data_IF_864026228022
#
_entry.id   IF_864026228022
#
_cell.length_a   1.000
_cell.length_b   1.000
_cell.length_c   1.000
_cell.angle_alpha   90.00
_cell.angle_beta   90.00
_cell.angle_gamma   90.00
#
_symmetry.space_group_name_H-M   'P 1'
#
loop_
_entity.id
_entity.type
_entity.pdbx_description
1 polymer ?
#
# COMPACT_ATOMS: atom_id res chain seq x y z
N UNK A 1 8.17 59.18 33.30
CA UNK A 1 8.90 58.04 33.06
C UNK A 1 8.61 56.99 32.48
N UNK A 2 8.18 56.60 31.36
CA UNK A 2 7.65 55.55 31.05
C UNK A 2 9.00 54.40 30.47
N UNK A 3 8.81 53.28 30.83
CA UNK A 3 9.76 52.65 30.67
C UNK A 3 9.03 51.31 29.47
N UNK A 4 9.70 51.38 27.99
CA UNK A 4 9.11 50.58 27.15
C UNK A 4 10.42 48.97 27.38
N UNK A 5 9.19 48.54 27.35
CA UNK A 5 9.92 46.57 27.56
C UNK A 5 9.61 46.52 25.81
N UNK A 6 10.77 46.11 25.55
CA UNK A 6 10.96 46.14 24.09
C UNK A 6 11.05 44.18 23.87
N UNK A 7 9.99 43.04 23.43
CA UNK A 7 9.89 42.04 23.51
C UNK A 7 10.48 41.64 22.31
N UNK A 8 11.38 41.07 22.47
CA UNK A 8 12.51 40.48 21.20
C UNK A 8 12.03 38.93 21.07
N UNK A 9 11.06 39.26 19.58
CA UNK A 9 10.90 37.86 19.43
C UNK A 9 11.93 36.66 18.50
N UNK A 10 12.88 35.62 18.96
CA UNK A 10 13.21 35.09 18.74
C UNK A 10 12.47 33.76 18.19
N UNK A 11 12.42 33.96 16.88
CA UNK A 11 12.04 32.98 15.52
C UNK A 11 13.02 31.84 15.61
N UNK A 12 12.75 30.71 15.95
CA UNK A 12 13.10 29.60 16.21
C UNK A 12 12.93 29.14 14.81
N UNK A 13 13.58 29.01 13.78
CA UNK A 13 13.46 28.49 12.52
C UNK A 13 14.11 27.23 12.75
N UNK A 14 13.22 26.13 13.10
CA UNK A 14 13.30 24.85 12.94
C UNK A 14 13.89 23.91 11.55
N UNK A 15 15.37 24.10 11.60
CA UNK A 15 15.56 23.57 10.53
C UNK A 15 15.50 21.89 10.64
N UNK A 16 14.49 21.71 9.77
CA UNK A 16 13.72 19.92 9.43
C UNK A 16 14.90 20.21 8.64
N UNK A 17 15.98 19.10 8.88
CA UNK A 17 16.92 18.58 8.20
C UNK A 17 16.31 16.96 7.91
N UNK A 18 15.79 17.34 6.66
CA UNK A 18 15.74 16.20 5.80
C UNK A 18 16.37 15.62 5.91
N UNK A 19 16.66 14.20 6.33
CA UNK A 19 17.19 13.03 6.14
C UNK A 19 17.55 12.50 4.30
N UNK A 20 18.57 13.50 3.84
CA UNK A 20 18.82 13.20 2.78
C UNK A 20 19.90 12.19 3.04
N UNK A 21 19.28 10.72 2.89
CA UNK A 21 20.16 9.35 2.89
C UNK A 21 20.93 9.57 1.68
N UNK A 22 22.23 10.14 1.51
CA UNK A 22 22.53 9.93 0.31
C UNK A 22 22.93 8.25 -0.26
N UNK A 23 21.82 7.62 -0.89
CA UNK A 23 21.48 6.88 -1.69
C UNK A 23 23.11 6.07 -2.64
N UNK A 24 23.70 5.19 -1.93
CA UNK A 24 24.15 4.26 -2.57
C UNK A 24 23.92 4.66 -4.24
N UNK A 25 25.08 4.32 -5.44
CA UNK A 25 24.98 4.92 -6.91
C UNK A 25 24.07 3.59 -7.12
N UNK A 26 23.99 2.22 -6.84
CA UNK A 26 22.89 1.22 -6.71
C UNK A 26 21.72 0.70 -5.95
N UNK A 27 21.47 1.82 -5.04
CA UNK A 27 20.48 1.64 -4.86
C UNK A 27 19.11 2.14 -4.81
N UNK A 28 17.84 1.14 -4.73
CA UNK A 28 16.49 1.57 -5.13
C UNK A 28 16.02 1.87 -4.05
N UNK A 29 14.94 2.96 -4.18
CA UNK A 29 13.66 3.05 -3.22
C UNK A 29 12.33 2.66 -3.91
N UNK A 30 11.64 1.71 -3.00
CA UNK A 30 10.02 1.11 -3.13
C UNK A 30 9.52 2.05 -2.03
N UNK A 31 8.39 2.55 -2.77
CA UNK A 31 7.20 2.93 -1.56
C UNK A 31 5.51 2.15 -2.35
N UNK A 32 5.17 1.95 -0.93
CA UNK A 32 3.78 1.79 -0.98
C UNK A 32 3.20 1.99 -0.43
N UNK A 33 1.93 2.41 -0.53
CA UNK A 33 0.96 3.65 0.01
C UNK A 33 -0.57 3.37 -0.59
N UNK A 34 -0.90 2.88 0.34
CA UNK A 34 -2.76 3.06 0.26
C UNK A 34 -3.75 4.67 0.10
N UNK A 35 -3.80 4.90 -0.80
CA UNK A 35 -3.82 6.30 -1.18
C UNK A 35 -5.34 6.67 -0.62
N UNK A 36 -5.61 5.98 -0.17
CA UNK A 36 -7.40 6.24 0.06
C UNK A 36 -8.16 7.25 -0.80
N UNK A 37 -8.49 5.98 -1.53
CA UNK A 37 -9.71 6.47 -2.76
C UNK A 37 -8.94 7.71 -3.71
N UNK A 38 -7.63 7.67 -4.11
CA UNK A 38 -7.37 8.34 -5.14
C UNK A 38 -6.90 9.62 -4.33
N UNK A 39 -6.22 9.39 -2.89
CA UNK A 39 -5.68 10.92 -2.95
C UNK A 39 -6.96 11.82 -2.12
N UNK A 40 -7.88 11.43 -2.34
CA UNK A 40 -9.36 12.56 -2.21
C UNK A 40 -9.04 13.98 -1.27
N UNK A 41 -8.23 13.54 -0.15
CA UNK A 41 -7.76 14.66 0.62
C UNK A 41 -7.08 16.11 -0.29
N UNK A 42 -6.41 15.73 -1.36
CA UNK A 42 -5.49 16.36 -1.92
C UNK A 42 -6.40 16.74 -3.00
N UNK A 43 -7.36 16.19 -3.91
CA UNK A 43 -8.08 17.04 -5.38
C UNK A 43 -8.29 18.05 -5.08
N UNK A 44 -8.78 19.13 -4.05
CA UNK A 44 -8.87 20.14 -4.55
C UNK A 44 -7.38 20.86 -4.38
N UNK A 45 -6.22 20.57 -4.21
CA UNK A 45 -5.31 21.04 -4.32
C UNK A 45 -4.10 20.53 -5.41
N UNK A 46 -5.27 19.92 -6.29
CA UNK A 46 -4.71 19.60 -7.52
C UNK A 46 -3.15 18.22 -7.02
N UNK A 47 -3.25 17.66 -6.00
CA UNK A 47 -2.53 16.80 -5.91
C UNK A 47 -1.25 17.04 -5.18
N UNK A 48 -1.39 18.64 -4.95
CA UNK A 48 0.34 19.28 -5.47
C UNK A 48 1.25 18.73 -3.74
N UNK A 49 0.67 18.42 -2.44
CA UNK A 49 0.75 17.73 -1.07
C UNK A 49 1.32 16.34 -1.66
N UNK A 50 0.50 15.75 -2.34
CA UNK A 50 0.92 14.42 -2.54
C UNK A 50 2.36 13.98 -3.51
N UNK A 51 2.27 14.86 -4.40
CA UNK A 51 3.48 14.94 -5.45
C UNK A 51 4.70 15.70 -4.57
N UNK A 52 4.55 16.48 -3.98
CA UNK A 52 5.77 16.93 -3.10
C UNK A 52 6.01 15.93 -2.01
N UNK A 53 5.57 15.25 -0.92
CA UNK A 53 5.14 14.25 -0.44
C UNK A 53 6.34 13.01 -1.00
N UNK A 54 6.27 12.42 -1.88
CA UNK A 54 6.66 11.32 -3.15
C UNK A 54 7.91 12.42 -3.66
N UNK A 55 8.24 13.05 -3.88
CA UNK A 55 9.39 14.41 -4.21
C UNK A 55 10.18 13.60 -3.06
N UNK A 56 9.93 14.43 -1.66
CA UNK A 56 10.99 14.53 -0.83
C UNK A 56 11.40 12.60 -0.14
N UNK A 57 10.41 11.76 -0.84
CA UNK A 57 11.18 10.34 -0.78
C UNK A 57 12.01 9.61 -1.93
N UNK A 58 11.25 10.98 -2.77
CA UNK A 58 12.47 10.59 -3.96
C UNK A 58 12.40 8.83 -4.34
N UNK A 59 11.14 7.91 -4.58
CA UNK A 59 11.16 6.73 -4.46
C UNK A 59 11.65 6.35 -6.03
N UNK A 60 12.37 5.16 -6.48
CA UNK A 60 12.37 5.06 -7.66
C UNK A 60 11.43 4.03 -8.05
N UNK A 61 10.19 3.47 -7.28
CA UNK A 61 9.16 2.30 -7.83
C UNK A 61 8.22 3.09 -7.27
N UNK A 62 6.92 3.00 -6.96
CA UNK A 62 5.80 3.10 -6.22
C UNK A 62 5.05 2.30 -7.01
N UNK A 63 4.11 1.27 -5.92
CA UNK A 63 2.93 1.00 -5.50
C UNK A 63 1.73 1.56 -4.92
N UNK A 64 0.99 1.84 -5.77
CA UNK A 64 -0.40 2.59 -5.18
C UNK A 64 -1.36 1.48 -4.63
N UNK A 65 -2.27 1.39 -3.77
CA UNK A 65 -3.44 1.06 -3.58
C UNK A 65 -4.42 2.53 -3.58
N UNK A 66 -6.42 1.44 -4.09
CA UNK A 66 -6.85 2.69 -4.05
C UNK A 66 -6.65 4.13 -5.06
N UNK A 67 -5.96 3.82 -6.16
CA UNK A 67 -5.27 4.53 -7.03
C UNK A 67 -6.68 5.72 -7.52
N UNK A 68 -8.17 5.46 -7.56
CA UNK A 68 -8.58 6.44 -8.42
C UNK A 68 -10.14 6.60 -7.18
N UNK A 69 -10.10 7.66 -7.44
CA UNK A 69 -11.70 8.43 -6.36
C UNK A 69 -12.51 8.03 -6.54
N UNK A 70 -13.52 7.78 -5.67
CA UNK A 70 -14.58 7.46 -6.02
C UNK A 70 -15.72 8.28 -5.18
N UNK A 71 -15.34 9.12 -4.13
CA UNK A 71 -16.19 10.36 -4.00
C UNK A 71 -15.39 11.96 -4.27
N UNK A 72 -16.24 12.63 -4.75
CA UNK A 72 -15.99 14.25 -4.71
C UNK A 72 -15.09 14.59 -2.94
N UNK A 73 -14.17 15.52 -3.52
CA UNK A 73 -13.94 16.51 -2.56
C UNK A 73 -14.32 16.98 -1.52
N UNK A 74 -14.42 17.19 -0.55
CA UNK A 74 -14.88 17.74 0.98
C UNK A 74 -16.84 17.26 0.58
N UNK A 75 -17.16 16.12 0.06
CA UNK A 75 -18.41 15.58 -0.08
C UNK A 75 -18.75 13.86 0.28
N UNK A 76 -19.54 13.29 0.59
CA UNK A 76 -20.19 12.05 0.42
C UNK A 76 -20.71 11.44 -0.75
N UNK A 77 -21.05 12.32 -1.92
CA UNK A 77 -21.59 12.13 -3.13
C UNK A 77 -20.40 11.19 -4.12
N UNK A 78 -20.75 10.02 -4.08
CA UNK A 78 -20.67 9.09 -4.75
C UNK A 78 -20.25 9.51 -6.09
N UNK A 79 -18.97 9.17 -7.13
CA UNK A 79 -19.05 9.26 -8.63
C UNK A 79 -19.36 8.27 -9.11
N UNK A 80 -20.47 8.43 -10.33
CA UNK A 80 -21.11 7.26 -11.14
C UNK A 80 -20.62 7.04 -12.15
N UNK A 81 -19.88 7.80 -13.07
CA UNK A 81 -19.59 7.35 -14.27
C UNK A 81 -17.70 7.51 -13.97
N UNK A 82 -17.14 6.79 -15.21
CA UNK A 82 -15.87 6.19 -15.80
C UNK A 82 -14.83 7.81 -15.30
N UNK A 83 -15.26 8.53 -15.99
CA UNK A 83 -14.44 9.73 -15.97
C UNK A 83 -14.73 10.65 -14.75
N UNK A 84 -15.36 10.80 -13.69
CA UNK A 84 -15.38 11.17 -12.48
C UNK A 84 -14.87 10.46 -11.68
N UNK A 85 -14.36 8.88 -11.64
CA UNK A 85 -13.74 8.38 -10.82
C UNK A 85 -12.27 8.20 -11.03
N UNK A 86 -11.57 8.93 -12.44
CA UNK A 86 -10.44 8.87 -12.59
C UNK A 86 -9.64 10.27 -12.07
N UNK A 87 -8.40 10.16 -11.52
CA UNK A 87 -7.79 11.94 -11.68
C UNK A 87 -7.39 12.58 -12.37
N UNK A 88 -7.49 14.44 -12.09
CA UNK A 88 -8.00 15.06 -13.18
C UNK A 88 -6.81 14.51 -13.78
N UNK A 89 -6.08 14.04 -14.13
CA UNK A 89 -4.72 14.09 -15.07
C UNK A 89 -4.69 13.00 -15.44
N UNK A 90 -5.14 11.76 -15.39
CA UNK A 90 -4.43 10.49 -15.38
C UNK A 90 -3.25 10.11 -14.73
N UNK A 91 -2.92 8.91 -14.18
CA UNK A 91 -1.90 8.61 -13.48
C UNK A 91 -0.19 8.73 -14.26
N UNK A 92 -0.44 8.67 -16.01
CA UNK A 92 0.45 9.04 -16.78
C UNK A 92 1.29 10.76 -16.59
N UNK A 93 0.34 11.50 -16.56
CA UNK A 93 0.49 13.36 -15.80
C UNK A 93 0.76 13.10 -14.27
N UNK A 94 0.13 12.55 -13.48
CA UNK A 94 0.52 12.57 -12.06
C UNK A 94 2.10 12.21 -11.88
N UNK A 95 2.76 10.97 -12.44
CA UNK A 95 3.68 10.47 -12.05
C UNK A 95 4.78 11.16 -12.32
N UNK A 96 4.70 11.82 -13.27
CA UNK A 96 5.64 12.61 -14.34
C UNK A 96 5.65 13.93 -13.28
N UNK A 97 5.19 14.59 -12.37
CA UNK A 97 5.20 15.48 -11.65
C UNK A 97 6.38 15.44 -10.75
N UNK A 98 6.48 13.60 -10.17
CA UNK A 98 7.54 13.39 -8.88
C UNK A 98 8.41 12.70 -9.79
N UNK A 99 8.52 12.63 -11.18
CA UNK A 99 9.98 11.87 -12.08
C UNK A 99 9.67 10.60 -12.11
N UNK A 100 8.60 10.30 -12.51
CA UNK A 100 7.80 8.66 -12.72
C UNK A 100 7.44 8.53 -14.53
N UNK A 101 8.10 8.30 -15.41
CA UNK A 101 7.58 7.75 -16.49
C UNK A 101 6.96 6.88 -17.09
N UNK A 102 7.44 5.71 -16.30
CA UNK A 102 6.18 4.34 -16.77
C UNK A 102 5.31 4.36 -15.63
N UNK A 103 3.99 3.95 -15.99
CA UNK A 103 3.12 3.58 -15.23
C UNK A 103 2.21 2.47 -15.88
N UNK A 104 1.72 1.42 -15.11
CA UNK A 104 0.68 0.58 -15.45
C UNK A 104 -0.16 0.31 -14.38
N UNK A 105 -1.61 0.06 -14.75
CA UNK A 105 -2.54 -0.50 -13.63
C UNK A 105 -3.01 -2.17 -14.14
N UNK A 106 -2.34 -2.41 -12.98
CA UNK A 106 -2.00 -3.61 -12.05
C UNK A 106 -3.21 -3.80 -11.63
N UNK A 107 -3.91 -5.57 -12.25
CA UNK A 107 -5.29 -6.04 -11.36
C UNK A 107 -6.21 -5.61 -12.67
N UNK A 108 -7.65 -5.27 -11.82
CA UNK A 108 -8.52 -4.71 -12.27
C UNK A 108 -8.59 -3.26 -12.40
N UNK A 109 -9.12 -2.15 -13.34
CA UNK A 109 -9.22 -0.96 -13.43
C UNK A 109 -10.65 -1.13 -13.21
N UNK A 110 -11.17 -0.76 -11.52
CA UNK A 110 -11.90 -0.68 -11.11
C UNK A 110 -12.26 0.41 -9.90
N UNK A 111 -12.94 0.33 -9.12
CA UNK A 111 -12.94 1.45 -8.40
C UNK A 111 -12.03 1.67 -7.81
N UNK A 112 -11.44 1.02 -6.75
CA UNK A 112 -10.25 0.84 -6.20
C UNK A 112 -8.78 0.56 -7.14
N UNK A 113 -8.19 0.92 -7.61
CA UNK A 113 -7.32 0.11 -9.03
C UNK A 113 -6.13 0.27 -7.80
N UNK A 114 -5.02 -0.76 -8.04
CA UNK A 114 -3.34 -0.97 -8.05
C UNK A 114 -2.77 -0.73 -9.40
N UNK A 115 -1.93 0.64 -9.23
CA UNK A 115 -1.17 1.29 -10.06
C UNK A 115 0.41 1.20 -9.73
N UNK A 116 1.33 0.68 -10.58
CA UNK A 116 2.68 0.76 -10.26
C UNK A 116 2.89 1.96 -11.13
N UNK A 117 3.66 3.23 -10.50
CA UNK A 117 4.71 3.93 -11.06
C UNK A 117 6.29 3.57 -11.18
N UNK A 118 7.05 4.68 -12.25
CA UNK A 118 8.39 3.97 -11.85
C UNK A 118 9.74 4.69 -12.99
N UNK A 119 10.66 4.86 -12.44
CA UNK A 119 11.64 5.52 -13.35
C UNK A 119 12.15 4.71 -14.16
N UNK A 120 12.13 3.01 -13.86
CA UNK A 120 12.67 2.59 -14.81
C UNK A 120 11.43 1.53 -15.81
N UNK A 121 11.52 1.04 -16.77
CA UNK A 121 10.59 0.11 -17.89
C UNK A 121 9.78 -0.57 -16.38
N UNK A 122 8.57 -0.72 -16.77
CA UNK A 122 6.98 -2.13 -15.98
C UNK A 122 6.29 -2.06 -17.23
N UNK A 123 6.39 -3.49 -17.07
CA UNK A 123 5.04 -4.40 -17.87
C UNK A 123 4.80 -5.21 -16.89
N UNK A 124 3.25 -5.29 -17.18
CA UNK A 124 2.33 -6.68 -16.67
C UNK A 124 2.70 -8.20 -17.45
N UNK A 125 2.60 -9.19 -16.45
CA UNK A 125 2.51 -10.42 -16.86
C UNK A 125 1.57 -10.60 -17.49
N UNK A 126 1.35 -10.91 -16.04
CA UNK A 126 -0.19 -11.45 -15.63
C UNK A 126 -1.39 -10.68 -15.04
N UNK A 127 -2.81 -10.15 -15.43
CA UNK A 127 -3.54 -9.98 -14.66
C UNK A 127 -3.99 -10.99 -13.49
N UNK A 128 -4.48 -11.09 -12.46
CA UNK A 128 -4.99 -12.03 -11.47
C UNK A 128 -6.09 -11.28 -10.94
N UNK A 129 -7.36 -11.87 -12.28
CA UNK A 129 -8.94 -10.98 -11.71
C UNK A 129 -10.13 -12.27 -11.33
N UNK A 130 -9.80 -13.91 -11.42
CA UNK A 130 -10.28 -15.06 -11.05
C UNK A 130 -11.49 -14.87 -12.28
N UNK A 131 -12.03 -16.10 -12.40
CA UNK A 131 -12.81 -16.50 -12.96
C UNK A 131 -14.08 -15.98 -13.30
N UNK A 132 -14.43 -15.05 -12.51
CA UNK A 132 -15.79 -13.91 -11.83
C UNK A 132 -17.24 -14.72 -11.10
N UNK A 133 -16.90 -16.51 -11.22
CA UNK A 133 -17.88 -17.40 -10.70
C UNK A 133 -17.42 -18.11 -9.31
N UNK A 134 -16.63 -18.79 -9.23
CA UNK A 134 -15.82 -19.77 -8.24
C UNK A 134 -14.78 -18.79 -7.85
N UNK A 135 -13.86 -18.09 -8.25
CA UNK A 135 -12.57 -17.76 -7.84
C UNK A 135 -12.56 -16.05 -8.20
N UNK A 136 -12.47 -15.46 -7.26
CA UNK A 136 -12.91 -13.84 -7.28
C UNK A 136 -11.84 -13.37 -6.81
N UNK A 137 -11.20 -12.21 -7.37
CA UNK A 137 -10.07 -11.44 -7.08
C UNK A 137 -10.89 -10.29 -7.17
N UNK A 138 -11.30 -9.43 -5.56
CA UNK A 138 -12.40 -8.87 -5.78
C UNK A 138 -11.68 -6.85 -6.48
N UNK A 139 -10.80 -6.52 -6.13
CA UNK A 139 -10.33 -5.45 -6.72
C UNK A 139 -8.80 -5.85 -8.40
N UNK A 140 -8.95 -7.52 -8.07
CA UNK A 140 -8.14 -7.89 -9.07
C UNK A 140 -5.90 -7.90 -8.73
N UNK A 141 -5.24 -8.54 -8.93
CA UNK A 141 -4.29 -8.13 -8.46
C UNK A 141 -3.65 -8.51 -10.23
N UNK A 142 -2.32 -8.17 -10.18
CA UNK A 142 -1.45 -8.65 -11.08
C UNK A 142 0.11 -9.00 -10.55
N UNK A 143 0.65 -9.70 -11.56
CA UNK A 143 2.22 -9.68 -11.72
C UNK A 143 2.82 -8.89 -12.72
N UNK A 144 3.39 -7.85 -12.38
CA UNK A 144 4.18 -7.27 -13.04
C UNK A 144 6.00 -6.96 -12.61
N UNK A 145 6.50 -6.54 -14.19
CA UNK A 145 7.81 -6.43 -13.62
C UNK A 145 8.88 -5.09 -14.16
N UNK A 146 9.18 -4.97 -13.35
CA UNK A 146 10.25 -3.46 -13.09
C UNK A 146 11.48 -4.13 -13.59
N UNK A 147 12.07 -3.72 -14.67
CA UNK A 147 13.48 -3.68 -15.71
C UNK A 147 14.41 -2.35 -14.71
N UNK A 148 14.94 -2.63 -13.79
CA UNK A 148 16.25 -1.80 -13.29
C UNK A 148 17.66 -2.38 -13.94
N UNK A 149 18.04 -1.75 -15.38
CA UNK A 149 19.09 -1.73 -15.30
C UNK A 149 19.68 -3.12 -15.60
N UNK A 150 18.93 -3.77 -16.08
CA UNK A 150 18.71 -5.47 -16.78
C UNK A 150 18.70 -6.46 -15.36
N UNK A 151 18.34 -5.97 -14.42
CA UNK A 151 17.67 -6.51 -13.09
C UNK A 151 16.19 -6.70 -12.63
N UNK A 152 15.70 -8.00 -12.30
CA UNK A 152 14.02 -7.43 -12.67
C UNK A 152 13.91 -7.94 -11.60
N UNK A 153 13.19 -7.02 -10.81
CA UNK A 153 12.16 -7.16 -10.01
C UNK A 153 10.60 -7.64 -10.11
N UNK A 154 10.17 -8.50 -9.90
CA UNK A 154 8.51 -9.09 -9.68
C UNK A 154 8.00 -8.43 -8.93
N UNK A 155 7.45 -7.53 -9.23
CA UNK A 155 5.73 -6.93 -7.95
C UNK A 155 4.69 -7.84 -8.12
N UNK A 156 3.80 -8.40 -7.27
CA UNK A 156 2.63 -8.96 -6.88
C UNK A 156 1.72 -7.78 -6.27
N UNK A 157 0.91 -7.08 -6.93
CA UNK A 157 -0.20 -6.38 -6.02
C UNK A 157 -1.38 -7.04 -5.66
N UNK A 158 -1.50 -6.11 -4.12
CA UNK A 158 -2.71 -6.88 -3.65
C UNK A 158 -3.47 -5.59 -3.03
N UNK A 159 -4.60 -6.18 -3.01
CA UNK A 159 -6.09 -5.20 -2.42
C UNK A 159 -6.86 -5.93 -1.82
N UNK A 160 -7.23 -6.84 -1.11
CA UNK A 160 -8.06 -7.63 -0.87
C UNK A 160 -9.27 -7.42 -0.37
N UNK A 161 -10.30 -7.83 -0.26
CA UNK A 161 -11.87 -7.58 0.27
C UNK A 161 -11.92 -7.14 1.62
N UNK A 162 -12.36 -6.03 1.88
CA UNK A 162 -12.06 -5.54 3.29
C UNK A 162 -13.25 -5.71 4.30
N UNK A 163 -14.48 -6.34 3.96
CA UNK A 163 -15.79 -6.39 4.72
C UNK A 163 -15.30 -7.49 5.38
N UNK A 164 -16.55 -7.42 6.72
CA UNK A 164 -16.14 -8.81 7.74
C UNK A 164 -16.96 -9.78 6.98
N UNK A 165 -17.82 -10.11 5.99
CA UNK A 165 -19.05 -11.16 5.59
C UNK A 165 -18.08 -11.42 4.23
N UNK A 166 -18.27 -12.44 3.53
CA UNK A 166 -17.98 -12.84 2.56
C UNK A 166 -18.44 -12.32 1.31
N UNK A 167 -17.80 -12.01 0.07
CA UNK A 167 -18.20 -11.40 -1.01
C UNK A 167 -19.60 -12.01 -1.55
N UNK A 168 -20.97 -11.06 -1.77
CA UNK A 168 -21.91 -11.85 -2.14
C UNK A 168 -22.92 -12.39 -0.82
N UNK A 169 -22.20 -12.62 0.30
CA UNK A 169 -22.78 -13.38 1.46
C UNK A 169 -24.15 -13.27 1.21
N UNK A 170 -25.56 -13.95 1.24
CA UNK A 170 -26.61 -13.41 1.08
C UNK A 170 -27.12 -13.31 2.63
N UNK A 171 -27.11 -13.53 3.63
CA UNK A 171 -26.55 -13.62 5.09
C UNK A 171 -25.37 -12.69 5.60
N UNK A 172 -25.07 -11.21 5.27
CA UNK A 172 -23.95 -10.33 5.49
C UNK A 172 -23.96 -10.73 7.13
N UNK A 173 -24.92 -10.61 8.12
CA UNK A 173 -25.01 -10.56 9.44
C UNK A 173 -23.78 -11.77 10.22
N UNK A 174 -24.80 -12.63 9.82
CA UNK A 174 -24.44 -14.26 9.61
C UNK A 174 -23.30 -14.81 9.16
N UNK A 175 -22.59 -14.34 7.96
CA UNK A 175 -21.25 -14.55 7.67
C UNK A 175 -20.16 -13.27 8.06
N UNK A 176 -20.35 -12.38 8.46
CA UNK A 176 -19.42 -11.49 9.62
C UNK A 176 -19.43 -12.45 10.65
N UNK A 177 -20.20 -12.90 11.47
CA UNK A 177 -20.30 -13.88 12.57
C UNK A 177 -19.30 -14.80 12.45
N UNK A 178 -19.45 -15.46 11.07
CA UNK A 178 -18.49 -16.66 11.29
C UNK A 178 -17.49 -16.32 10.46
N UNK A 179 -16.83 -15.52 10.38
CA UNK A 179 -15.57 -14.61 9.54
C UNK A 179 -15.49 -14.94 8.58
N UNK A 180 -16.13 -15.07 8.04
CA UNK A 180 -16.94 -15.34 6.22
C UNK A 180 -16.15 -14.52 5.23
N UNK A 181 -15.61 -13.14 6.00
CA UNK A 181 -14.37 -12.16 4.86
C UNK A 181 -13.30 -12.57 5.40
N UNK A 182 -12.28 -13.25 6.04
CA UNK A 182 -11.50 -13.43 6.79
C UNK A 182 -11.14 -14.33 5.57
N UNK A 183 -12.29 -15.46 5.84
CA UNK A 183 -12.18 -16.82 4.73
C UNK A 183 -12.14 -16.66 3.14
N UNK A 184 -12.70 -15.57 2.90
CA UNK A 184 -12.94 -14.95 1.34
C UNK A 184 -11.62 -14.43 0.86
N UNK A 185 -10.49 -13.20 1.94
CA UNK A 185 -9.52 -13.06 1.75
C UNK A 185 -8.52 -13.61 1.78
N UNK A 186 -8.85 -14.97 2.71
CA UNK A 186 -7.50 -16.27 2.42
C UNK A 186 -7.83 -16.84 0.87
N UNK A 187 -8.54 -16.94 0.29
CA UNK A 187 -9.33 -17.39 -0.83
C UNK A 187 -8.54 -16.60 -1.94
N UNK A 188 -8.68 -15.09 -1.74
CA UNK A 188 -8.05 -14.15 -2.41
C UNK A 188 -6.99 -14.73 -2.86
N UNK A 189 -6.05 -14.42 -1.82
CA UNK A 189 -4.79 -14.65 -1.62
C UNK A 189 -3.84 -16.17 -2.24
N UNK A 190 -4.86 -16.73 -1.74
CA UNK A 190 -4.18 -18.43 -2.41
C UNK A 190 -4.53 -18.69 -3.87
N UNK A 191 -5.12 -17.77 -4.57
CA UNK A 191 -5.52 -17.80 -5.92
C UNK A 191 -4.32 -16.73 -6.49
N UNK A 192 -4.06 -15.57 -6.02
CA UNK A 192 -2.97 -14.62 -6.17
C UNK A 192 -1.48 -15.04 -6.08
N UNK A 193 -1.62 -15.99 -5.13
CA UNK A 193 0.04 -17.23 -4.84
C UNK A 193 0.02 -17.78 -5.94
N UNK A 194 -1.20 -18.40 -6.13
CA UNK A 194 -1.07 -19.91 -7.22
C UNK A 194 -0.96 -19.11 -8.70
N UNK A 195 -1.39 -18.46 -8.80
CA UNK A 195 -1.05 -17.34 -10.59
C UNK A 195 0.03 -16.34 -10.47
N UNK A 196 1.06 -16.54 -9.71
CA UNK A 196 1.97 -15.63 -9.96
C UNK A 196 3.51 -16.25 -9.01
N UNK A 197 3.53 -16.13 -7.81
CA UNK A 197 5.16 -17.05 -7.49
C UNK A 197 5.28 -18.50 -7.85
N UNK A 198 4.10 -19.21 -7.34
CA UNK A 198 3.86 -20.50 -7.28
C UNK A 198 3.51 -21.04 -8.61
N UNK A 199 3.04 -20.69 -9.30
CA UNK A 199 3.23 -20.79 -10.92
C UNK A 199 4.63 -20.11 -11.89
N UNK A 200 5.62 -19.69 -11.16
CA UNK A 200 6.64 -18.89 -11.90
C UNK A 200 7.77 -18.71 -11.45
N UNK A 201 7.94 -18.91 -9.84
CA UNK A 201 8.96 -19.46 -9.32
C UNK A 201 8.93 -19.63 -7.66
N UNK A 202 7.92 -20.86 -7.42
CA UNK A 202 7.60 -21.84 -6.31
C UNK A 202 8.60 -21.92 -5.48
N UNK A 203 10.13 -21.77 -5.81
CA UNK A 203 11.37 -21.94 -5.30
C UNK A 203 11.65 -20.52 -4.42
N UNK A 204 11.05 -19.51 -4.99
CA UNK A 204 11.61 -18.19 -4.93
C UNK A 204 13.04 -17.71 -4.79
N UNK A 205 13.68 -18.36 -6.02
CA UNK A 205 15.15 -17.72 -6.41
C UNK A 205 15.04 -16.35 -7.14
N UNK A 206 14.23 -15.82 -6.91
CA UNK A 206 14.16 -14.65 -8.77
C UNK A 206 13.53 -13.18 -7.12
N UNK A 207 13.76 -12.35 -7.43
CA UNK A 207 13.26 -10.97 -6.73
C UNK A 207 11.71 -10.71 -6.87
N UNK A 208 11.04 -11.13 -6.06
CA UNK A 208 9.80 -11.09 -5.79
C UNK A 208 9.54 -10.26 -4.96
N UNK A 209 8.32 -9.15 -5.38
CA UNK A 209 7.56 -8.18 -3.94
C UNK A 209 6.10 -8.63 -4.28
N UNK A 210 5.58 -9.26 -2.95
CA UNK A 210 3.98 -9.12 -2.99
C UNK A 210 3.78 -8.33 -2.16
N UNK A 211 3.18 -7.15 -2.08
CA UNK A 211 2.88 -5.80 -1.63
C UNK A 211 1.60 -5.43 -1.65
N UNK A 212 0.89 -4.67 -0.56
CA UNK A 212 -0.39 -3.90 -0.62
C UNK A 212 -1.23 -3.82 0.37
N UNK A 213 -2.36 -3.77 0.36
CA UNK A 213 -3.56 -3.74 1.39
C UNK A 213 -3.94 -5.18 1.36
N UNK A 214 -3.77 -5.76 2.73
CA UNK A 214 -4.11 -7.26 2.68
C UNK A 214 -5.43 -7.36 3.50
N UNK A 215 -6.11 -6.17 3.94
CA UNK A 215 -7.21 -6.44 4.75
C UNK A 215 -6.95 -7.20 6.00
N UNK A 216 -6.31 -8.26 6.57
CA UNK A 216 -5.73 -9.04 7.13
C UNK A 216 -4.51 -8.75 7.98
N UNK A 217 -4.75 -9.59 9.43
CA UNK A 217 -3.82 -8.94 10.14
C UNK A 217 -2.72 -10.81 10.29
N UNK A 218 -1.70 -10.48 10.64
CA UNK A 218 -0.64 -11.93 10.26
C UNK A 218 -0.60 -11.82 12.29
N UNK A 219 -0.55 -13.33 11.83
CA UNK A 219 -0.09 -13.75 13.31
C UNK A 219 1.29 -13.62 14.12
N UNK A 220 2.13 -13.23 13.71
CA UNK A 220 3.01 -12.75 13.62
C UNK A 220 3.27 -11.47 14.72
N UNK A 221 2.10 -11.33 14.22
CA UNK A 221 1.79 -9.97 15.24
C UNK A 221 0.75 -10.31 16.64
N UNK A 222 0.48 -11.42 17.11
CA UNK A 222 -0.50 -11.61 17.82
C UNK A 222 -0.20 -11.33 19.27
N UNK A 223 1.02 -11.04 19.33
CA UNK A 223 1.37 -10.73 20.93
C UNK A 223 0.37 -8.94 21.07
N UNK A 224 0.52 -8.67 20.08
CA UNK A 224 -0.17 -7.40 19.95
C UNK A 224 -1.83 -7.44 19.97
N UNK A 225 -1.97 -8.12 19.35
CA UNK A 225 -3.25 -8.29 18.83
C UNK A 225 -4.27 -9.02 20.39
N UNK A 226 -3.98 -10.18 20.46
CA UNK A 226 -4.28 -11.38 21.57
C UNK A 226 -5.61 -11.68 20.94
N UNK A 227 -5.37 -12.33 19.64
CA UNK A 227 -6.48 -13.20 19.21
C UNK A 227 -6.93 -14.79 19.63
N UNK A 228 -7.67 -15.35 19.92
CA UNK A 228 -7.57 -16.69 19.85
C UNK A 228 -6.81 -17.08 18.82
N UNK A 229 -5.91 -18.70 19.10
CA UNK A 229 -4.80 -18.90 18.22
C UNK A 229 -6.06 -19.59 17.04
N UNK A 230 -7.41 -20.00 16.87
CA UNK A 230 -7.75 -20.57 15.78
C UNK A 230 -9.00 -19.30 15.22
N UNK A 231 -8.48 -18.37 15.54
CA UNK A 231 -9.10 -17.06 14.61
C UNK A 231 -8.92 -16.92 13.30
N UNK A 232 -9.62 -16.53 12.37
CA UNK A 232 -9.83 -17.14 11.32
C UNK A 232 -9.26 -15.60 10.41
N UNK A 233 -8.86 -14.37 11.43
CA UNK A 233 -8.17 -13.31 11.16
C UNK A 233 -6.87 -13.47 10.32
N UNK A 234 -6.10 -14.96 10.58
CA UNK A 234 -4.90 -15.10 10.48
C UNK A 234 -4.46 -16.20 9.15
N UNK A 235 -5.87 -16.51 8.75
CA UNK A 235 -5.81 -17.24 7.74
C UNK A 235 -5.09 -17.28 6.43
N UNK A 236 -5.02 -15.75 5.84
CA UNK A 236 -4.45 -15.14 4.92
C UNK A 236 -3.07 -15.07 5.05
N UNK A 237 -2.73 -14.31 6.32
CA UNK A 237 -1.05 -14.83 5.66
C UNK A 237 -0.52 -16.47 6.23
N UNK A 238 -1.10 -16.87 7.17
CA UNK A 238 -0.74 -18.38 7.90
C UNK A 238 -0.34 -19.13 6.30
N UNK A 239 -1.32 -19.03 4.77
CA UNK A 239 -1.47 -19.39 3.80
C UNK A 239 0.08 -19.03 3.35
N UNK A 240 0.04 -17.62 3.33
CA UNK A 240 1.92 -17.07 2.66
C UNK A 240 2.63 -17.75 3.07
N UNK A 241 2.75 -17.69 4.86
CA UNK A 241 3.54 -18.46 5.37
C UNK A 241 3.62 -19.87 4.82
N UNK A 242 3.17 -20.85 5.08
CA UNK A 242 2.85 -22.30 4.68
C UNK A 242 3.20 -22.30 3.42
N UNK A 243 3.09 -21.70 2.65
CA UNK A 243 2.55 -22.51 0.93
C UNK A 243 3.91 -21.37 0.20
N UNK A 244 4.49 -20.43 0.02
CA UNK A 244 4.83 -19.55 -0.47
C UNK A 244 6.66 -19.36 0.08
N UNK A 245 7.45 -19.06 -0.52
CA UNK A 245 8.69 -18.44 0.28
C UNK A 245 8.89 -17.11 -0.01
N UNK A 246 7.78 -16.54 0.70
CA UNK A 246 7.61 -14.98 1.05
C UNK A 246 8.21 -14.58 2.34
N UNK A 247 8.75 -13.78 2.92
CA UNK A 247 9.30 -12.79 4.49
C UNK A 247 8.48 -11.82 4.05
N UNK A 248 8.14 -11.50 5.19
CA UNK A 248 7.69 -10.33 5.97
C UNK A 248 8.52 -9.68 6.63
N UNK A 249 8.67 -8.75 5.68
CA UNK A 249 9.83 -7.57 5.20
C UNK A 249 10.03 -6.95 6.95
N UNK A 250 8.37 -6.26 7.24
CA UNK A 250 8.83 -5.35 9.08
C UNK A 250 9.06 -6.58 9.90
N UNK A 251 8.61 -7.64 9.62
CA UNK A 251 8.42 -8.74 10.74
C UNK A 251 9.80 -8.99 10.94
N UNK A 252 10.08 -9.60 9.90
CA UNK A 252 12.24 -9.65 9.73
C UNK A 252 12.78 -9.13 10.06
N UNK A 253 12.44 -7.73 9.91
CA UNK A 253 13.57 -6.53 10.06
C UNK A 253 13.54 -5.97 11.54
N UNK A 254 12.32 -5.97 12.13
CA UNK A 254 12.38 -5.42 13.50
C UNK A 254 11.17 -6.99 14.15
N UNK A 255 11.96 -7.86 14.69
CA UNK A 255 11.14 -9.08 15.26
C UNK A 255 10.68 -8.75 16.61
N UNK A 256 11.07 -7.58 17.01
CA UNK A 256 9.84 -7.38 18.45
C UNK A 256 9.45 -5.98 18.62
N UNK A 257 9.17 -5.55 17.30
CA UNK A 257 8.29 -4.73 17.47
C UNK A 257 6.96 -4.92 16.70
N UNK A 258 6.03 -3.73 16.66
CA UNK A 258 4.73 -4.06 16.32
C UNK A 258 4.81 -2.59 15.14
N UNK A 259 4.84 -2.78 14.01
CA UNK A 259 4.71 -1.49 12.92
C UNK A 259 3.22 -1.30 12.13
N UNK A 260 2.25 -0.52 13.13
CA UNK A 260 0.95 -0.09 12.08
C UNK A 260 1.36 0.50 10.94
N UNK A 261 0.40 0.26 10.29
CA UNK A 261 0.15 0.71 8.86
C UNK A 261 -1.11 1.49 8.75
N UNK A 262 -1.58 1.63 9.94
CA UNK A 262 -2.84 2.45 9.76
C UNK A 262 -2.99 3.20 10.64
N UNK A 263 -4.13 4.36 10.72
CA UNK A 263 -4.44 5.47 11.26
C UNK A 263 -5.43 4.67 12.42
N UNK A 264 -5.99 3.72 12.58
CA UNK A 264 -6.87 3.03 13.24
C UNK A 264 -5.82 1.92 14.47
N UNK A 265 -4.17 1.59 14.06
CA UNK A 265 -3.29 0.89 15.00
C UNK A 265 -3.50 0.00 14.05
N UNK A 266 -3.67 -0.52 13.63
CA UNK A 266 -3.64 -1.89 12.78
C UNK A 266 -2.60 -1.87 11.74
N UNK A 267 -1.55 -3.28 11.36
CA UNK A 267 -0.93 -3.56 10.56
C UNK A 267 -1.72 -4.37 9.30
N UNK A 268 -2.00 -3.77 8.45
CA UNK A 268 -2.95 -4.45 7.34
C UNK A 268 -2.32 -4.30 5.89
N UNK A 269 -1.46 -3.53 5.57
CA UNK A 269 -0.20 -3.05 4.50
C UNK A 269 0.82 -4.07 4.81
N UNK A 270 1.40 -4.97 4.06
CA UNK A 270 2.33 -5.47 3.76
C UNK A 270 3.27 -5.20 2.89
N UNK A 271 4.56 -5.59 3.22
CA UNK A 271 5.54 -5.81 1.77
C UNK A 271 6.62 -7.40 2.07
N UNK A 272 5.81 -8.46 1.67
CA UNK A 272 6.41 -9.71 1.47
C UNK A 272 7.52 -9.88 0.33
N UNK A 273 8.88 -10.57 0.94
CA UNK A 273 9.88 -10.92 -0.11
C UNK A 273 10.45 -11.69 -0.36
N UNK A 274 11.26 -12.21 -1.25
CA UNK A 274 11.43 -13.88 -1.33
C UNK A 274 13.11 -13.57 -1.32
N UNK A 275 13.91 -14.24 -0.69
CA UNK A 275 15.57 -13.89 0.13
C UNK A 275 16.50 -13.93 -0.60
N UNK A 276 16.42 -13.71 -2.07
CA UNK A 276 17.13 -13.22 -2.76
C UNK A 276 17.03 -11.46 -2.71
N UNK A 277 15.73 -11.13 -2.67
CA UNK A 277 15.36 -9.67 -2.63
C UNK A 277 15.30 -9.58 -1.01
N UNK A 278 15.32 -10.16 -0.42
CA UNK A 278 15.27 -9.56 1.71
C UNK A 278 16.89 -9.16 1.45
N UNK A 279 17.83 -10.03 0.98
CA UNK A 279 19.66 -9.79 1.55
C UNK A 279 19.75 -8.77 0.81
N UNK A 280 18.95 -8.36 -0.18
CA UNK A 280 19.10 -6.48 -0.90
C UNK A 280 19.00 -5.67 0.19
N UNK A 281 18.25 -5.82 0.97
CA UNK A 281 17.26 -4.50 1.71
C UNK A 281 17.79 -3.83 2.72
N UNK A 282 18.34 -2.56 2.62
CA UNK A 282 19.17 -1.81 3.35
C UNK A 282 18.46 -0.92 4.19
N UNK A 283 17.39 -0.81 4.23
CA UNK A 283 16.47 0.08 4.64
C UNK A 283 14.96 -0.23 4.88
N UNK A 284 14.18 -0.79 5.66
CA UNK A 284 12.35 -0.69 5.84
C UNK A 284 11.78 -0.13 6.98
N UNK A 285 11.03 1.12 6.37
CA UNK A 285 9.75 1.47 7.59
C UNK A 285 8.45 1.62 7.35
N UNK A 286 7.79 2.60 8.16
CA UNK A 286 6.53 2.72 8.08
C UNK A 286 6.59 4.30 8.66
N UNK A 287 6.00 5.16 7.20
CA UNK A 287 6.31 6.46 7.76
C UNK A 287 5.19 6.86 8.20
N UNK A 288 5.31 7.29 9.47
CA UNK A 288 4.04 7.42 10.45
C UNK A 288 4.00 8.86 11.34
N UNK A 289 5.21 9.19 11.47
CA UNK A 289 5.62 10.21 12.25
C UNK A 289 5.37 11.66 10.99
N UNK A 290 5.40 12.75 11.72
CA UNK A 290 5.24 14.07 10.91
C UNK A 290 4.17 13.76 9.59
N UNK A 291 4.19 12.59 9.03
CA UNK A 291 3.42 13.04 7.57
C UNK A 291 1.63 12.43 7.88
N UNK A 292 1.61 11.59 8.91
CA UNK A 292 0.63 11.05 9.07
C UNK A 292 -0.05 11.45 10.68
N UNK A 293 -0.29 12.53 11.16
CA UNK A 293 -0.74 13.63 12.14
C UNK A 293 -2.45 13.49 11.26
N UNK A 294 -2.77 12.53 10.63
CA UNK A 294 -3.96 12.52 10.29
C UNK A 294 -5.11 12.30 10.90
N UNK A 295 -6.11 13.25 11.36
CA UNK A 295 -6.97 13.87 11.85
C UNK A 295 -8.29 13.58 10.80
N UNK A 296 -9.54 12.81 11.05
CA UNK A 296 -10.51 12.53 10.44
C UNK A 296 -11.02 13.91 10.36
N UNK A 297 -11.58 14.60 9.06
CA UNK A 297 -11.59 15.73 9.11
C UNK A 297 -13.45 15.41 9.56
N UNK A 298 -14.11 15.60 10.11
CA UNK A 298 -15.59 15.56 10.55
C UNK A 298 -16.80 16.41 9.59
N UNK A 299 -15.70 17.27 8.84
CA UNK A 299 -16.84 18.14 7.96
C UNK A 299 -16.85 17.06 6.60
N UNK A 300 -16.26 15.90 6.35
CA UNK A 300 -16.21 15.00 5.82
C UNK A 300 -16.80 13.72 5.73
N UNK A 301 -16.32 12.49 4.95
CA UNK A 301 -16.36 11.05 5.17
C UNK A 301 -16.06 10.77 6.56
N UNK A 302 -16.71 10.37 7.51
CA UNK A 302 -16.33 9.67 8.74
C UNK A 302 -15.44 8.66 8.97
N UNK A 303 -15.32 7.85 7.95
CA UNK A 303 -13.96 7.13 8.00
C UNK A 303 -13.19 7.48 6.66
N UNK A 304 -13.01 8.66 6.40
CA UNK A 304 -11.90 9.56 5.41
C UNK A 304 -10.67 10.07 6.61
N UNK A 305 -9.48 9.51 6.46
CA UNK A 305 -8.35 10.87 7.45
C UNK A 305 -7.76 11.45 5.92
N UNK A 306 -7.02 12.35 6.87
CA UNK A 306 -6.06 13.45 5.65
C UNK A 306 -4.71 12.82 6.44
N UNK A 307 -3.65 13.02 5.34
CA UNK A 307 -3.86 12.56 3.77
C UNK A 307 -4.20 11.11 3.07
N UNK A 308 -4.03 9.90 4.50
CA UNK A 308 -4.71 8.62 3.95
C UNK A 308 -5.43 8.11 5.90
N UNK A 309 -6.56 7.16 5.46
CA UNK A 309 -5.71 6.10 6.79
C UNK A 309 -4.81 4.94 6.74
N UNK A 310 -4.42 4.81 5.90
CA UNK A 310 -2.61 4.18 5.88
C UNK A 310 -1.85 5.25 5.57
N UNK A 311 -0.49 4.67 6.31
CA UNK A 311 0.89 4.89 6.41
C UNK A 311 1.30 4.60 5.49
N UNK A 312 2.46 5.09 4.56
CA UNK A 312 3.47 5.05 3.74
C UNK A 312 4.19 3.53 4.41
N UNK A 313 4.58 2.46 3.37
CA UNK A 313 6.03 1.88 3.92
C UNK A 313 6.85 1.62 2.87
N UNK A 314 8.08 1.56 2.87
CA UNK A 314 9.06 2.14 2.10
C UNK A 314 10.61 1.06 2.57
N UNK A 315 10.95 0.63 1.76
CA UNK A 315 12.51 -0.03 1.10
C UNK A 315 13.68 0.19 0.40
N UNK A 316 15.15 0.25 1.12
CA UNK A 316 15.88 0.80 0.51
C UNK A 316 16.24 -0.56 0.06
N UNK A 317 16.64 -0.87 -1.62
CA UNK A 317 17.17 -2.38 -2.03
C UNK A 317 18.84 -2.15 -2.48
N UNK A 318 19.74 -2.21 -2.34
CA UNK A 318 20.90 -1.96 -2.78
C UNK A 318 21.11 -3.58 -4.10
N UNK A 319 20.97 -2.79 -5.24
CA UNK A 319 20.96 -4.30 -6.15
C UNK A 319 22.35 -4.50 -6.78
#
# INVERSE_FOLDING_TARGET
>A
MSRKLFYLFIAAATLMVGCNSNKGADEITVLYWNIQNGMWSDQGNNYDNFVEFVKSENPDICVWAEAESRYRTDTNVKMETREEVYLPYNWDLLARRYGHEYVVYVGKRDTFPQVITSKYPVRIVDRINGNGDDIIVVHGSGHAQVDVEGKIINFVTVHTYPFKYAYRAEDQKKSAEEQGGDVFRATEMKHICEESILKHDPEGRQMWMLVGDFNAIARTDNDHYQRAEDDKCFMLHDYIDANTPFIDVMKRWYPNEFKKSTFSGRRIDFMYVTEPLFEKITRAETIWDGFATASRDPRKLSNFCNPSDHYPLVVDIAL
#
